data_IF_167211035467
#
_entry.id   IF_167211035467
#
_cell.length_a   1.000
_cell.length_b   1.000
_cell.length_c   1.000
_cell.angle_alpha   90.00
_cell.angle_beta   90.00
_cell.angle_gamma   90.00
#
_symmetry.space_group_name_H-M   'P 1'
#
loop_
_entity.id
_entity.type
_entity.pdbx_description
1 polymer ?
#
# COMPACT_ATOMS: atom_id res chain seq x y z
N UNK A 1 9.36 24.61 -19.80
CA UNK A 1 9.44 23.89 -19.35
C UNK A 1 11.19 23.01 -19.19
N UNK A 2 11.15 23.24 -18.00
CA UNK A 2 12.22 22.63 -17.04
C UNK A 2 12.73 21.37 -17.47
N UNK A 3 14.13 21.49 -17.53
CA UNK A 3 14.62 20.31 -18.15
C UNK A 3 14.30 18.73 -17.38
N UNK A 4 13.82 18.80 -15.86
CA UNK A 4 13.18 17.59 -15.27
C UNK A 4 11.59 17.40 -15.84
N UNK A 5 11.17 18.71 -16.10
CA UNK A 5 9.95 18.02 -16.62
C UNK A 5 10.09 17.05 -18.39
N UNK A 6 11.01 17.57 -18.86
CA UNK A 6 10.83 16.67 -20.15
C UNK A 6 11.88 15.80 -20.11
N UNK A 7 12.88 15.84 -18.71
CA UNK A 7 13.27 14.31 -18.78
C UNK A 7 12.29 13.44 -18.24
N UNK A 8 11.51 13.81 -17.39
CA UNK A 8 10.21 12.93 -16.65
C UNK A 8 9.42 12.75 -18.04
N UNK A 9 8.94 13.42 -18.90
CA UNK A 9 8.17 12.95 -20.26
C UNK A 9 9.08 11.74 -21.02
N UNK A 10 9.95 11.95 -21.15
CA UNK A 10 11.00 11.16 -21.45
C UNK A 10 10.85 9.74 -20.70
N UNK A 11 11.21 9.74 -19.75
CA UNK A 11 11.12 8.55 -18.70
C UNK A 11 9.52 7.69 -18.53
N UNK A 12 8.21 8.86 -18.88
CA UNK A 12 7.35 7.97 -18.63
C UNK A 12 7.27 7.27 -19.94
N UNK A 13 7.42 7.90 -21.31
CA UNK A 13 6.91 7.68 -22.45
C UNK A 13 7.73 6.27 -22.92
N UNK A 14 9.17 6.31 -22.63
CA UNK A 14 10.15 5.05 -22.85
C UNK A 14 9.30 3.76 -21.63
N UNK A 15 9.23 4.25 -20.32
CA UNK A 15 8.73 3.14 -19.02
C UNK A 15 6.83 2.49 -19.80
N UNK A 16 6.29 3.56 -20.36
CA UNK A 16 5.19 3.10 -20.88
C UNK A 16 3.94 3.53 -20.06
N UNK A 17 4.39 4.31 -19.03
CA UNK A 17 3.28 4.22 -17.74
C UNK A 17 2.49 5.77 -17.82
N UNK A 18 1.20 5.57 -17.93
CA UNK A 18 0.15 6.58 -18.23
C UNK A 18 0.90 7.97 -16.91
N UNK A 19 0.51 8.92 -17.17
CA UNK A 19 0.99 10.38 -16.16
C UNK A 19 -0.29 10.02 -15.17
N UNK A 20 -0.98 9.96 -15.55
CA UNK A 20 -2.41 9.94 -14.40
C UNK A 20 -3.21 8.56 -14.11
N UNK A 21 -3.23 8.35 -12.60
CA UNK A 21 -3.56 6.87 -12.37
C UNK A 21 -5.37 7.06 -12.67
N UNK A 22 -5.80 5.92 -13.03
CA UNK A 22 -6.98 5.85 -13.40
C UNK A 22 -7.53 5.44 -11.79
N UNK A 23 -8.66 6.24 -12.15
CA UNK A 23 -9.43 6.25 -10.43
C UNK A 23 -10.46 4.80 -10.20
N UNK A 24 -10.68 3.89 -9.42
CA UNK A 24 -10.83 2.56 -8.99
C UNK A 24 -12.61 2.72 -8.91
N UNK A 25 -13.27 1.63 -9.15
CA UNK A 25 -14.81 2.02 -8.97
C UNK A 25 -15.11 2.65 -7.79
N UNK A 26 -16.23 3.53 -8.22
CA UNK A 26 -16.70 3.86 -6.42
C UNK A 26 -17.09 5.04 -7.10
N UNK A 27 -18.24 5.98 -6.82
CA UNK A 27 -18.53 7.39 -6.84
C UNK A 27 -17.59 8.67 -7.38
N UNK A 28 -17.70 9.03 -8.38
CA UNK A 28 -16.70 10.02 -8.41
C UNK A 28 -16.69 11.44 -7.85
N UNK A 29 -17.63 11.53 -6.75
CA UNK A 29 -17.90 12.82 -6.11
C UNK A 29 -17.07 11.88 -4.44
N UNK A 30 -16.87 10.29 -3.81
CA UNK A 30 -16.61 10.03 -3.18
C UNK A 30 -15.05 10.34 -3.62
N UNK A 31 -13.82 10.04 -4.61
CA UNK A 31 -12.64 10.37 -4.84
C UNK A 31 -11.82 11.26 -3.64
N UNK A 32 -10.90 10.36 -2.71
CA UNK A 32 -10.05 11.33 -2.11
C UNK A 32 -8.28 10.79 -2.59
N UNK A 33 -7.50 11.81 -3.09
CA UNK A 33 -6.59 11.65 -3.55
C UNK A 33 -5.43 12.28 -2.75
N UNK A 34 -4.54 11.19 -1.90
CA UNK A 34 -3.24 11.53 -1.41
C UNK A 34 -1.95 11.27 -1.46
N UNK A 35 -0.88 12.32 -1.56
CA UNK A 35 0.31 11.98 -1.86
C UNK A 35 1.20 11.68 -0.50
N UNK A 36 2.39 11.18 -0.83
CA UNK A 36 3.20 10.90 -0.24
C UNK A 36 3.63 12.44 0.93
N UNK A 37 3.79 12.90 2.12
CA UNK A 37 4.54 13.87 2.69
C UNK A 37 5.49 14.68 1.85
N UNK A 38 5.40 16.10 2.48
CA UNK A 38 6.92 16.78 1.48
C UNK A 38 7.42 15.94 2.77
N UNK A 39 7.78 15.95 3.63
CA UNK A 39 8.99 15.03 4.41
C UNK A 39 9.19 13.97 4.16
N UNK A 40 8.63 12.93 3.60
CA UNK A 40 8.88 11.87 2.99
C UNK A 40 10.42 12.02 1.97
N UNK A 41 10.21 12.74 1.09
CA UNK A 41 10.86 13.28 -0.01
C UNK A 41 12.30 13.66 0.94
N UNK A 42 12.41 14.36 1.86
CA UNK A 42 13.70 14.72 2.55
C UNK A 42 14.34 13.87 3.20
N UNK A 43 13.17 12.46 3.93
CA UNK A 43 13.97 11.35 4.72
C UNK A 43 14.60 10.51 3.60
N UNK A 44 13.68 10.28 2.18
CA UNK A 44 14.50 9.52 0.95
C UNK A 44 15.97 10.44 0.71
N UNK A 45 16.10 11.35 0.91
CA UNK A 45 17.27 12.88 0.87
C UNK A 45 18.36 12.15 1.49
N UNK A 46 17.83 11.78 2.73
CA UNK A 46 18.65 11.68 3.74
C UNK A 46 19.84 10.14 3.58
N UNK A 47 18.54 9.37 3.51
CA UNK A 47 19.14 8.14 3.47
C UNK A 47 19.57 7.79 1.90
N UNK A 48 19.29 8.41 0.63
CA UNK A 48 20.32 8.20 -0.23
C UNK A 48 21.56 9.34 0.24
N UNK A 49 21.25 10.28 0.32
CA UNK A 49 22.77 11.04 0.69
C UNK A 49 23.59 10.33 1.81
N UNK A 50 23.62 9.53 2.66
CA UNK A 50 24.15 8.76 3.80
C UNK A 50 24.47 7.06 2.93
N UNK A 51 23.99 6.95 1.89
CA UNK A 51 24.40 5.77 0.82
C UNK A 51 25.18 6.34 -0.16
N UNK A 52 25.50 7.22 -0.39
CA UNK A 52 26.58 7.88 -1.31
C UNK A 52 27.53 8.40 -0.71
N UNK A 53 27.52 8.61 0.95
CA UNK A 53 28.53 9.39 2.12
C UNK A 53 29.19 7.86 1.99
N UNK A 54 28.62 7.14 2.29
CA UNK A 54 29.10 5.41 2.93
C UNK A 54 29.96 5.27 1.89
N UNK A 55 29.35 4.76 -0.01
CA UNK A 55 30.63 4.46 -0.89
C UNK A 55 31.60 5.49 -1.53
N UNK A 56 31.39 6.94 -0.74
CA UNK A 56 32.36 7.52 -0.91
C UNK A 56 33.40 7.40 -0.46
N UNK A 57 33.25 6.64 0.80
CA UNK A 57 33.86 6.54 1.96
C UNK A 57 35.43 5.70 1.63
N UNK A 58 34.16 4.41 1.01
CA UNK A 58 34.67 2.99 1.08
C UNK A 58 35.63 3.23 -0.37
N UNK A 59 35.73 4.42 -1.33
CA UNK A 59 36.02 4.49 -2.75
C UNK A 59 37.07 4.81 -2.01
N UNK A 60 37.40 6.34 -1.61
CA UNK A 60 38.56 6.86 -0.59
C UNK A 60 39.56 5.71 0.68
N UNK A 61 38.76 4.76 1.16
CA UNK A 61 39.31 3.86 1.64
C UNK A 61 40.65 2.89 0.64
N UNK A 62 39.63 2.00 -0.50
CA UNK A 62 40.19 1.73 -1.46
C UNK A 62 41.73 2.53 -2.73
N UNK A 63 41.01 3.78 -2.29
CA UNK A 63 42.27 4.61 -3.10
C UNK A 63 43.76 4.35 -1.73
N UNK A 64 43.19 4.92 -0.93
CA UNK A 64 44.32 4.48 0.61
C UNK A 64 45.38 3.01 0.32
N UNK A 65 44.68 2.53 0.06
CA UNK A 65 45.17 0.76 -0.25
C UNK A 65 46.36 0.79 -1.21
N UNK A 66 45.98 1.85 -2.19
CA UNK A 66 46.80 1.84 -3.54
C UNK A 66 48.11 2.38 -3.05
N UNK A 67 48.19 3.35 -1.75
CA UNK A 67 49.69 3.51 -1.07
C UNK A 67 50.59 2.65 -0.35
N UNK A 68 49.97 1.08 -0.59
CA UNK A 68 51.03 0.36 0.35
C UNK A 68 52.21 -0.22 -0.76
N UNK A 69 53.28 0.25 0.22
CA UNK A 69 54.46 0.39 0.09
C UNK A 69 54.90 -1.00 -1.36
N UNK A 70 54.75 -2.36 -0.44
CA UNK A 70 54.27 -3.32 -0.61
C UNK A 70 53.83 -4.19 -2.29
N UNK A 71 53.29 -3.55 -2.85
CA UNK A 71 52.27 -3.93 -3.85
C UNK A 71 53.87 -3.58 -5.39
N UNK A 72 53.10 -4.91 -6.28
CA UNK A 72 54.01 -4.57 -7.77
C UNK A 72 53.01 -3.30 -8.38
N UNK A 73 54.33 -2.58 -9.49
CA UNK A 73 53.89 -1.68 -10.14
C UNK A 73 52.55 -1.73 -10.83
N UNK A 74 52.49 -2.75 -11.65
CA UNK A 74 51.64 -3.62 -12.38
C UNK A 74 50.58 -3.81 -11.66
N UNK A 75 50.50 -3.88 -10.09
CA UNK A 75 49.29 -4.50 -9.66
C UNK A 75 48.69 -2.97 -9.46
N UNK A 76 49.45 -2.36 -8.63
CA UNK A 76 48.91 -0.42 -8.55
C UNK A 76 48.61 0.14 -10.05
N UNK A 77 48.83 -0.06 -10.87
CA UNK A 77 48.31 0.67 -11.94
C UNK A 77 46.81 -0.15 -12.20
N UNK A 78 47.06 -1.47 -12.61
CA UNK A 78 46.14 -1.90 -12.75
C UNK A 78 44.62 -1.63 -12.03
N UNK A 79 44.89 -1.42 -10.35
CA UNK A 79 44.12 -1.13 -9.29
C UNK A 79 43.84 -0.05 -8.66
N UNK A 80 44.53 0.89 -9.65
CA UNK A 80 44.46 2.91 -9.69
C UNK A 80 43.59 2.53 -11.45
N UNK A 81 43.50 2.29 -12.33
CA UNK A 81 42.60 2.25 -13.32
C UNK A 81 41.14 1.44 -12.96
N UNK A 82 41.01 0.65 -12.33
CA UNK A 82 39.73 -0.03 -12.01
C UNK A 82 38.82 1.00 -10.76
N UNK A 83 39.31 1.67 -9.76
CA UNK A 83 39.35 2.08 -8.84
C UNK A 83 38.61 4.19 -9.57
N UNK A 84 39.63 4.00 -10.99
CA UNK A 84 39.15 5.95 -11.87
C UNK A 84 37.80 5.33 -12.86
N UNK A 85 37.81 3.99 -12.59
CA UNK A 85 36.66 3.82 -13.45
C UNK A 85 35.50 3.87 -12.66
N UNK A 86 35.38 2.74 -11.68
CA UNK A 86 34.61 2.99 -10.42
C UNK A 86 34.30 4.68 -9.67
N UNK A 87 34.93 5.36 -9.39
CA UNK A 87 34.55 6.33 -8.96
C UNK A 87 33.94 7.53 -10.34
N UNK A 88 34.48 7.35 -11.79
CA UNK A 88 33.28 7.89 -12.69
C UNK A 88 32.20 7.15 -12.79
N UNK A 89 31.99 5.89 -12.85
CA UNK A 89 30.74 5.34 -12.88
C UNK A 89 30.15 5.37 -11.11
N UNK A 90 30.44 5.86 -10.16
CA UNK A 90 29.90 6.95 -9.25
C UNK A 90 29.42 8.03 -9.20
N UNK A 91 29.91 9.08 -9.59
CA UNK A 91 29.41 10.00 -10.00
C UNK A 91 28.82 10.43 -11.14
N UNK A 92 28.95 9.60 -11.95
CA UNK A 92 27.79 9.38 -12.79
C UNK A 92 26.47 8.65 -12.86
N UNK A 93 26.45 7.74 -11.55
CA UNK A 93 25.26 7.44 -10.96
C UNK A 93 24.52 8.58 -9.98
N UNK A 94 24.79 9.79 -9.64
CA UNK A 94 24.35 10.90 -8.34
C UNK A 94 23.29 11.26 -8.91
N UNK A 95 23.43 12.07 -10.34
CA UNK A 95 22.41 12.33 -11.00
C UNK A 95 21.20 11.35 -11.21
N UNK A 96 21.76 10.43 -11.88
CA UNK A 96 20.67 9.78 -12.20
C UNK A 96 19.16 8.89 -10.82
N UNK A 97 20.56 8.58 -10.25
CA UNK A 97 19.69 8.27 -8.97
C UNK A 97 19.30 9.46 -8.08
N UNK A 98 19.35 10.47 -7.85
CA UNK A 98 18.33 11.67 -7.53
C UNK A 98 17.54 11.57 -8.87
N UNK A 99 17.06 11.59 -9.60
CA UNK A 99 16.53 11.99 -10.44
C UNK A 99 15.35 10.77 -10.22
N UNK A 100 15.61 9.74 -10.10
CA UNK A 100 14.89 8.91 -9.82
C UNK A 100 13.97 8.53 -8.48
N UNK A 101 15.04 9.15 -7.75
CA UNK A 101 14.35 8.99 -6.46
C UNK A 101 12.93 10.07 -6.06
N UNK A 102 13.34 11.45 -6.84
CA UNK A 102 12.16 12.42 -7.28
C UNK A 102 10.82 12.30 -8.06
N UNK A 103 10.99 11.57 -8.74
CA UNK A 103 10.18 10.47 -9.63
C UNK A 103 9.50 9.47 -9.26
N UNK A 104 9.85 8.92 -8.14
CA UNK A 104 9.04 8.01 -7.40
C UNK A 104 8.39 8.63 -6.00
N UNK A 105 8.83 9.56 -5.75
CA UNK A 105 8.74 10.57 -4.60
C UNK A 105 6.97 11.02 -5.60
N UNK A 106 7.30 11.60 -6.70
CA UNK A 106 6.20 12.57 -7.48
C UNK A 106 4.85 11.37 -8.01
N UNK A 107 5.42 10.38 -8.64
CA UNK A 107 4.60 9.14 -8.81
C UNK A 107 3.64 8.20 -8.01
N UNK A 108 3.88 8.60 -6.83
CA UNK A 108 3.39 7.84 -5.79
C UNK A 108 1.59 8.61 -5.21
N UNK A 109 0.72 7.75 -5.64
CA UNK A 109 -0.61 7.93 -5.69
C UNK A 109 -1.68 7.41 -4.51
N UNK A 110 -2.42 7.57 -4.03
CA UNK A 110 -3.24 7.39 -2.60
C UNK A 110 -4.70 7.73 -3.39
N UNK A 111 -5.36 6.69 -3.89
CA UNK A 111 -6.66 7.01 -4.22
C UNK A 111 -7.54 6.09 -3.51
N UNK A 112 -8.47 6.66 -2.51
CA UNK A 112 -9.60 6.13 -2.08
C UNK A 112 -11.04 6.42 -2.19
N UNK A 113 -11.95 5.79 -3.20
CA UNK A 113 -13.67 6.03 -3.04
C UNK A 113 -14.07 5.60 -1.99
N UNK A 114 -15.30 5.47 -2.34
CA UNK A 114 -16.27 5.12 -1.37
C UNK A 114 -16.62 3.44 -1.31
N UNK A 115 -15.76 2.89 -2.43
CA UNK A 115 -16.16 1.29 -2.72
C UNK A 115 -14.36 0.58 -2.40
N UNK A 116 -13.74 1.25 -3.31
CA UNK A 116 -12.10 0.60 -3.32
C UNK A 116 -11.32 1.53 -3.05
N UNK A 117 -9.69 1.28 -3.00
CA UNK A 117 -8.84 1.97 -2.52
C UNK A 117 -7.46 1.66 -3.64
N UNK A 118 -6.73 2.72 -4.17
CA UNK A 118 -5.77 2.32 -4.87
C UNK A 118 -4.70 2.61 -4.61
N UNK A 119 -3.43 2.41 -4.57
CA UNK A 119 -2.20 2.75 -4.59
C UNK A 119 -1.13 2.57 -5.77
N UNK A 120 -0.90 3.25 -6.01
CA UNK A 120 0.10 3.38 -7.12
C UNK A 120 1.75 4.11 -6.50
N UNK A 121 2.92 3.12 -6.32
CA UNK A 121 4.21 3.50 -6.23
C UNK A 121 4.72 2.92 -7.12
N UNK A 122 6.27 3.47 -7.24
CA UNK A 122 7.21 3.08 -8.35
C UNK A 122 7.09 3.71 -9.58
N UNK A 123 8.33 3.91 -10.40
CA UNK A 123 8.71 4.26 -11.51
C UNK A 123 8.96 3.10 -12.46
N UNK A 124 10.57 2.68 -12.12
CA UNK A 124 11.09 1.50 -12.96
C UNK A 124 10.24 0.04 -12.53
N UNK A 125 9.89 0.02 -11.31
CA UNK A 125 8.94 -1.58 -10.80
C UNK A 125 7.35 -0.32 -10.68
N UNK A 126 6.50 -0.10 -11.45
CA UNK A 126 5.63 0.22 -11.34
C UNK A 126 4.68 -0.84 -10.39
N UNK A 127 4.10 -0.47 -9.54
CA UNK A 127 3.23 -1.45 -8.66
C UNK A 127 1.46 -0.92 -8.47
N UNK A 128 1.14 -0.99 -8.97
CA UNK A 128 -0.36 -0.59 -8.80
C UNK A 128 -1.37 -1.95 -7.78
N UNK A 129 -1.83 -1.39 -7.21
CA UNK A 129 -2.50 -2.75 -5.92
C UNK A 129 -3.75 -1.52 -5.67
N UNK A 130 -4.94 -2.55 -6.31
CA UNK A 130 -6.37 -1.97 -5.93
C UNK A 130 -6.53 -3.02 -5.36
N UNK A 131 -7.49 -2.52 -3.85
CA UNK A 131 -8.59 -3.37 -2.76
C UNK A 131 -9.71 -3.11 -2.63
N UNK A 132 -10.68 -3.77 -2.79
CA UNK A 132 -12.46 -3.24 -2.28
C UNK A 132 -12.56 -3.13 -0.87
N UNK A 133 -13.24 -2.43 -0.20
CA UNK A 133 -13.43 -2.40 0.82
C UNK A 133 -13.93 -4.12 1.75
N UNK A 134 -14.40 -4.44 0.60
CA UNK A 134 -15.07 -5.63 1.31
C UNK A 134 -14.48 -6.74 1.96
N UNK A 135 -12.64 -6.63 1.07
CA UNK A 135 -11.78 -7.71 1.32
C UNK A 135 -11.09 -6.91 2.33
N UNK A 136 -10.35 -5.75 3.25
CA UNK A 136 -10.09 -5.43 3.66
C UNK A 136 -10.72 -5.81 5.41
N UNK A 137 -9.35 -6.40 5.80
CA UNK A 137 -9.30 -7.50 7.33
C UNK A 137 -8.31 -6.00 8.66
N UNK A 138 -7.52 -5.51 8.12
CA UNK A 138 -6.34 -4.81 8.78
C UNK A 138 -6.32 -3.51 8.25
N UNK A 139 -6.27 -2.42 9.64
CA UNK A 139 -5.61 -1.32 8.98
C UNK A 139 -4.92 -1.05 10.28
N UNK A 140 -3.25 -0.72 9.70
CA UNK A 140 -2.07 -0.49 11.15
C UNK A 140 -1.74 0.99 10.71
N UNK A 141 -2.06 1.60 11.59
CA UNK A 141 -0.28 2.86 11.57
C UNK A 141 0.63 2.44 12.16
N UNK A 142 1.73 2.72 10.98
CA UNK A 142 3.18 2.32 11.93
C UNK A 142 4.21 3.34 11.38
N UNK A 143 4.79 3.84 12.33
CA UNK A 143 5.89 4.68 12.16
C UNK A 143 7.19 4.39 13.06
N UNK A 144 8.51 4.54 12.20
CA UNK A 144 9.35 4.56 12.47
C UNK A 144 9.75 5.70 13.61
N UNK A 145 10.94 5.29 14.61
CA UNK A 145 11.25 6.47 15.38
C UNK A 145 11.54 7.72 14.99
N UNK A 146 12.30 7.64 13.00
CA UNK A 146 12.99 8.47 12.57
C UNK A 146 12.10 9.13 11.88
N UNK A 147 10.58 8.58 11.25
CA UNK A 147 9.75 9.10 10.39
C UNK A 147 8.80 9.42 11.57
N UNK A 148 8.42 9.15 12.89
CA UNK A 148 7.55 9.94 14.22
C UNK A 148 8.37 11.74 14.19
N UNK A 149 9.72 11.53 14.71
CA UNK A 149 10.60 12.63 14.24
C UNK A 149 10.57 13.96 13.20
N UNK A 150 10.02 13.40 12.11
CA UNK A 150 9.67 13.87 11.01
C UNK A 150 8.64 14.17 10.24
N UNK A 151 7.35 13.71 11.33
CA UNK A 151 5.94 13.60 11.43
C UNK A 151 5.54 12.88 10.40
N UNK A 152 6.06 11.85 9.86
CA UNK A 152 5.64 11.06 8.90
C UNK A 152 5.08 9.59 9.67
N UNK A 153 4.00 9.36 8.35
CA UNK A 153 3.99 7.71 9.51
C UNK A 153 2.86 6.43 7.93
N UNK A 154 3.61 5.44 7.93
CA UNK A 154 2.99 4.56 7.20
C UNK A 154 1.14 4.32 7.71
N UNK A 155 0.40 3.96 6.95
CA UNK A 155 -0.78 3.45 6.99
C UNK A 155 -0.68 2.02 6.00
N UNK A 156 -0.61 0.57 6.65
CA UNK A 156 -0.25 -1.17 6.14
C UNK A 156 -2.02 -0.91 6.13
N UNK A 157 -2.04 -1.44 4.86
CA UNK A 157 -4.05 -2.30 4.69
C UNK A 157 -3.50 -3.50 4.66
N UNK A 158 -4.11 -4.45 4.79
CA UNK A 158 -4.25 -5.98 4.50
C UNK A 158 -5.59 -6.29 4.43
N UNK A 159 -5.59 -6.95 3.26
CA UNK A 159 -6.81 -8.05 2.66
C UNK A 159 -6.73 -9.58 2.92
N UNK A 160 -8.00 -9.81 3.10
CA UNK A 160 -8.58 -11.34 3.09
C UNK A 160 -7.74 -12.23 2.30
N UNK A 161 -6.83 -13.31 2.59
CA UNK A 161 -6.24 -14.33 1.54
C UNK A 161 -4.63 -14.22 1.51
N UNK A 162 -4.00 -13.04 2.37
CA UNK A 162 -2.86 -12.84 2.28
C UNK A 162 -1.68 -13.80 3.92
N UNK A 163 -1.30 -14.52 3.50
CA UNK A 163 -0.56 -15.36 4.57
C UNK A 163 0.20 -14.85 5.53
N UNK A 164 0.86 -14.72 6.34
CA UNK A 164 1.53 -13.98 7.20
C UNK A 164 2.90 -14.71 6.42
N UNK A 165 3.63 -13.92 5.19
CA UNK A 165 5.21 -14.42 5.58
C UNK A 165 6.12 -13.18 6.37
N UNK A 166 6.18 -14.08 7.24
CA UNK A 166 7.25 -12.84 8.48
C UNK A 166 8.35 -12.39 7.71
N UNK A 167 8.97 -12.36 6.58
CA UNK A 167 9.83 -11.83 6.37
C UNK A 167 9.79 -10.71 4.61
N UNK A 168 10.15 -9.60 5.12
CA UNK A 168 10.50 -8.44 4.15
C UNK A 168 10.40 -8.75 2.51
N UNK A 169 9.44 -7.93 2.12
CA UNK A 169 9.52 -7.41 0.65
C UNK A 169 7.95 -7.71 0.21
N UNK A 170 6.96 -6.48 0.11
CA UNK A 170 5.70 -6.28 -0.31
C UNK A 170 5.82 -6.52 -1.92
N UNK A 171 5.58 -8.35 -1.89
CA UNK A 171 4.37 -8.56 -3.33
C UNK A 171 4.17 -9.66 -2.90
N UNK A 172 2.98 -9.71 -2.07
CA UNK A 172 2.05 -10.20 -1.80
C UNK A 172 0.53 -8.90 -2.51
N UNK A 173 -0.06 -8.81 -3.41
CA UNK A 173 -1.14 -7.98 -3.73
C UNK A 173 -1.99 -8.06 -2.81
N UNK A 174 -1.90 -8.52 -1.24
CA UNK A 174 -2.61 -8.53 -0.14
C UNK A 174 -2.43 -7.46 0.80
N UNK A 175 -1.25 -6.86 0.82
CA UNK A 175 -0.45 -5.64 1.52
C UNK A 175 -0.52 -3.94 0.48
N UNK A 176 -1.65 -3.53 0.70
CA UNK A 176 -1.46 -1.69 0.43
C UNK A 176 -0.78 -1.03 1.52
N UNK A 177 0.07 -0.13 1.31
CA UNK A 177 1.13 0.40 2.17
C UNK A 177 0.80 2.17 1.23
N UNK A 178 0.02 2.89 2.30
CA UNK A 178 0.33 4.13 2.00
C UNK A 178 1.58 5.05 2.93
N UNK A 179 2.99 5.06 1.94
CA UNK A 179 4.01 4.80 2.45
C UNK A 179 4.53 6.50 2.76
N UNK A 180 4.64 7.60 4.14
CA UNK A 180 5.43 8.69 4.36
C UNK A 180 4.48 9.12 4.14
N UNK A 181 3.18 9.28 4.83
CA UNK A 181 1.85 10.31 4.89
C UNK A 181 1.94 11.49 5.98
N UNK A 182 1.49 12.46 5.96
CA UNK A 182 1.90 13.41 7.17
C UNK A 182 0.92 13.53 7.76
N UNK A 183 -0.24 12.71 7.40
CA UNK A 183 -2.04 12.71 8.31
C UNK A 183 -2.43 10.98 8.36
N UNK A 184 -1.36 10.44 8.61
CA UNK A 184 -1.72 9.02 8.95
C UNK A 184 -3.25 8.80 9.46
N UNK A 185 -3.58 9.22 10.61
CA UNK A 185 -4.44 8.86 11.76
C UNK A 185 -5.75 9.56 10.81
N UNK A 186 -5.77 10.53 10.32
CA UNK A 186 -6.70 11.11 9.14
C UNK A 186 -7.34 9.90 8.20
N UNK A 187 -6.52 9.40 7.22
CA UNK A 187 -5.86 8.92 6.71
C UNK A 187 -6.85 7.56 7.15
N UNK A 188 -6.52 6.53 8.11
CA UNK A 188 -6.63 5.85 8.94
C UNK A 188 -8.41 5.90 9.28
N UNK A 189 -8.46 7.25 9.94
CA UNK A 189 -10.21 7.29 10.48
C UNK A 189 -11.02 7.27 9.15
N UNK A 190 -10.65 8.07 8.07
CA UNK A 190 -11.36 7.71 7.09
C UNK A 190 -11.35 6.17 6.16
N UNK A 191 -10.70 5.63 6.17
CA UNK A 191 -10.47 4.38 5.94
C UNK A 191 -11.14 3.54 6.63
N UNK A 192 -11.42 3.59 7.82
CA UNK A 192 -12.31 2.83 9.34
C UNK A 192 -13.39 3.81 8.58
N UNK A 193 -13.91 4.53 8.60
CA UNK A 193 -15.46 5.06 8.30
C UNK A 193 -16.08 4.72 6.97
N UNK A 194 -15.21 4.50 5.94
CA UNK A 194 -15.41 3.60 4.89
C UNK A 194 -15.78 2.65 4.83
N UNK A 195 -14.57 1.46 5.53
CA UNK A 195 -15.27 0.24 5.90
C UNK A 195 -16.24 -0.07 6.29
N UNK A 196 -16.37 0.95 7.78
CA UNK A 196 -18.05 0.70 8.34
C UNK A 196 -18.81 0.83 7.44
N UNK A 197 -19.41 2.11 7.00
CA UNK A 197 -20.70 2.71 5.53
C UNK A 197 -20.58 1.14 4.79
N UNK A 198 -19.32 0.56 4.38
CA UNK A 198 -19.58 -0.50 3.38
C UNK A 198 -19.97 -2.07 3.76
N UNK A 199 -19.44 -2.01 5.37
CA UNK A 199 -20.30 -2.83 5.65
C UNK A 199 -21.72 -3.22 6.39
N UNK A 200 -21.75 -1.80 6.82
CA UNK A 200 -23.38 -1.11 7.13
C UNK A 200 -24.55 -1.72 6.19
N UNK A 201 -23.73 -0.74 4.49
CA UNK A 201 -24.72 -1.29 3.49
C UNK A 201 -25.16 -2.85 2.63
N UNK A 202 -23.74 -3.44 3.30
CA UNK A 202 -23.92 -4.93 2.59
C UNK A 202 -24.60 -5.98 3.78
N UNK A 203 -25.12 -5.91 4.69
CA UNK A 203 -25.79 -6.23 5.45
C UNK A 203 -26.88 -6.34 5.36
N UNK A 204 -27.98 -5.92 3.97
CA UNK A 204 -29.00 -5.22 3.97
C UNK A 204 -29.57 -4.29 4.57
N UNK A 205 -30.56 -3.23 4.38
CA UNK A 205 -31.21 -2.75 5.27
C UNK A 205 -32.13 -3.48 5.61
N UNK A 206 -31.53 -3.52 7.41
CA UNK A 206 -32.27 -4.31 8.38
C UNK A 206 -33.48 -2.64 8.35
N UNK A 207 -34.36 -2.88 7.55
CA UNK A 207 -35.48 -2.32 7.71
C UNK A 207 -35.88 -2.71 9.11
N UNK A 208 -36.32 -1.29 9.45
CA UNK A 208 -36.65 -1.15 11.35
C UNK A 208 -38.07 -1.62 11.15
N UNK A 209 -38.90 -2.64 9.94
CA UNK A 209 -39.95 -2.89 10.32
C UNK A 209 -39.07 -4.21 10.67
N UNK A 210 -39.14 -4.05 12.14
CA UNK A 210 -39.26 -5.62 12.85
C UNK A 210 -40.14 -6.57 11.88
N UNK A 211 -39.07 -7.88 11.03
CA UNK A 211 -40.23 -8.62 10.38
C UNK A 211 -41.04 -8.95 11.58
N UNK A 212 -42.75 -9.33 11.43
CA UNK A 212 -43.45 -9.99 12.20
C UNK A 212 -42.79 -11.37 12.19
N UNK A 213 -42.74 -11.93 13.02
CA UNK A 213 -41.75 -13.26 13.02
C UNK A 213 -42.57 -14.06 11.70
N UNK A 214 -42.33 -14.31 10.85
CA UNK A 214 -42.45 -15.38 9.91
C UNK A 214 -42.67 -16.59 11.12
N UNK A 215 -41.62 -16.73 12.05
CA UNK A 215 -41.26 -17.87 13.19
C UNK A 215 -42.42 -18.23 13.83
N UNK A 216 -43.00 -17.29 14.25
CA UNK A 216 -44.21 -17.05 15.30
C UNK A 216 -45.33 -17.21 14.43
N UNK A 217 -45.68 -16.96 13.63
CA UNK A 217 -46.90 -17.21 12.27
C UNK A 217 -46.64 -18.57 12.01
N UNK A 218 -45.32 -19.20 11.49
CA UNK A 218 -45.44 -20.64 11.35
C UNK A 218 -45.46 -21.27 12.45
N UNK A 219 -45.21 -21.10 13.49
CA UNK A 219 -45.18 -22.02 14.80
C UNK A 219 -46.42 -21.70 15.33
N UNK A 220 -46.96 -20.79 15.09
CA UNK A 220 -48.90 -20.76 15.54
C UNK A 220 -50.01 -21.78 14.11
N UNK A 221 -49.56 -22.13 13.77
CA UNK A 221 -49.74 -22.73 12.20
C UNK A 221 -49.40 -24.55 12.25
N UNK A 222 -48.27 -24.64 12.48
CA UNK A 222 -47.65 -25.79 13.47
C UNK A 222 -48.72 -26.24 14.13
N UNK A 223 -48.36 -25.28 15.02
CA UNK A 223 -49.49 -25.90 16.52
C UNK A 223 -50.74 -26.13 16.46
N UNK A 224 -51.80 -25.30 15.36
CA UNK A 224 -52.83 -25.42 15.21
C UNK A 224 -53.06 -27.07 14.58
N UNK A 225 -52.03 -27.47 13.44
CA UNK A 225 -52.05 -28.13 12.66
C UNK A 225 -52.44 -29.34 13.92
N UNK A 226 -50.90 -29.68 14.77
CA UNK A 226 -50.75 -30.46 15.95
C UNK A 226 -51.95 -30.96 16.34
N UNK A 227 -52.72 -29.48 17.01
CA UNK A 227 -53.63 -29.90 17.53
C UNK A 227 -55.13 -30.32 16.98
N UNK A 228 -55.35 -30.01 16.08
CA UNK A 228 -56.19 -30.74 14.93
C UNK A 228 -56.10 -32.06 14.61
N UNK A 229 -54.61 -32.72 14.31
CA UNK A 229 -54.56 -33.95 14.26
C UNK A 229 -54.67 -34.75 15.83
N UNK A 230 -54.07 -34.36 17.05
CA UNK A 230 -54.32 -35.33 18.43
C UNK A 230 -55.90 -35.00 18.61
N UNK A 231 -56.54 -34.15 17.47
CA UNK A 231 -58.04 -33.96 18.25
C UNK A 231 -58.82 -35.53 17.01
N UNK A 232 -58.00 -35.00 16.08
CA UNK A 232 -58.96 -36.14 15.03
C UNK A 232 -58.70 -37.82 15.98
N UNK A 233 -57.55 -38.08 15.95
CA UNK A 233 -57.13 -39.22 16.62
C UNK A 233 -57.69 -39.95 18.23
N UNK A 234 -57.73 -39.06 18.82
CA UNK A 234 -58.92 -38.71 20.18
C UNK A 234 -60.25 -39.23 20.19
N UNK A 235 -61.14 -38.73 19.25
CA UNK A 235 -62.09 -39.22 18.32
C UNK A 235 -62.29 -40.29 17.33
N UNK A 236 -61.04 -40.65 16.83
CA UNK A 236 -61.24 -41.77 16.03
C UNK A 236 -61.04 -42.89 16.97
N UNK A 237 -60.07 -42.58 18.05
CA UNK A 237 -60.31 -44.44 19.28
C UNK A 237 -61.33 -44.30 20.04
N UNK A 238 -62.32 -42.83 20.32
CA UNK A 238 -63.38 -43.15 21.12
C UNK A 238 -64.81 -43.54 20.52
N UNK A 239 -64.74 -43.61 18.62
CA UNK A 239 -65.75 -44.48 18.44
C UNK A 239 -65.45 -46.06 17.70
N UNK A 240 -64.18 -46.34 18.08
CA UNK A 240 -64.31 -47.83 18.03
C UNK A 240 -64.69 -48.90 18.87
#
# INVERSE_FOLDING_TARGET
MTIVEWAKGAVLRLARVPADPHVPEGAKESVRVFNAGRNYFTWRMIVWGLGNAATALGLAAAFAFSYIPTLPSLVRAIWLAVEAGAVGLFVASIPITYFLQRLNYEMRWYIVTDRSLRIRSGVVWLQEITMTFANIQEIRVNANPIERLLGLANVDVRSAGGGDTAHGEASSGHVGKFAGVDNAEAIRDLLVERLRVYRDSGLGERTTEAPEPLSLSAAREVLQETKALRNALVTGLNGA
#
